data_IF_513625947655
#
_entry.id   IF_513625947655
#
_cell.length_a   1.000
_cell.length_b   1.000
_cell.length_c   1.000
_cell.angle_alpha   90.00
_cell.angle_beta   90.00
_cell.angle_gamma   90.00
#
_symmetry.space_group_name_H-M   'P 1'
#
loop_
_entity.id
_entity.type
_entity.pdbx_description
1 polymer ?
#
# COMPACT_ATOMS: atom_id res chain seq x y z
N UNK A 1 -3.88 23.19 -25.80
CA UNK A 1 -4.53 23.22 -26.61
C UNK A 1 -4.48 21.31 -26.80
N UNK A 2 -5.32 20.60 -26.90
CA UNK A 2 -5.43 19.31 -26.93
C UNK A 2 -5.61 19.64 -28.73
N UNK A 3 -4.73 19.14 -29.44
CA UNK A 3 -4.85 18.95 -31.13
C UNK A 3 -4.95 16.92 -30.85
N UNK A 4 -6.57 17.25 -30.71
CA UNK A 4 -7.73 15.95 -30.91
C UNK A 4 -6.87 15.51 -32.51
N UNK A 5 -5.94 14.63 -32.58
CA UNK A 5 -5.88 13.70 -34.30
C UNK A 5 -7.39 13.27 -35.05
N UNK A 6 -7.67 14.61 -35.77
CA UNK A 6 -8.68 14.26 -36.48
C UNK A 6 -8.82 12.96 -36.56
N UNK A 7 -9.43 11.65 -36.55
CA UNK A 7 -9.76 10.41 -36.78
C UNK A 7 -9.27 8.62 -36.16
N UNK A 8 -8.92 9.87 -34.48
CA UNK A 8 -7.99 8.86 -33.72
C UNK A 8 -9.10 8.41 -32.88
N UNK A 9 -9.80 6.92 -33.18
CA UNK A 9 -10.75 6.04 -32.10
C UNK A 9 -9.65 5.27 -31.24
N UNK A 10 -9.48 5.76 -30.48
CA UNK A 10 -8.77 4.84 -29.03
C UNK A 10 -9.38 3.97 -28.45
N UNK A 11 -10.52 3.37 -28.54
CA UNK A 11 -10.97 2.36 -28.37
C UNK A 11 -11.40 1.35 -29.03
N UNK A 12 -11.62 1.77 -30.78
CA UNK A 12 -11.09 0.65 -31.87
C UNK A 12 -9.23 0.03 -31.66
N UNK A 13 -8.88 1.62 -31.66
CA UNK A 13 -7.02 0.99 -31.55
C UNK A 13 -6.28 0.41 -30.24
N UNK A 14 -7.68 0.51 -29.32
CA UNK A 14 -6.78 -0.68 -28.14
C UNK A 14 -7.57 -1.81 -28.31
N UNK A 15 -8.66 -1.84 -28.76
CA UNK A 15 -9.52 -3.25 -29.24
C UNK A 15 -8.67 -3.96 -30.18
N UNK A 16 -7.95 -3.46 -31.16
CA UNK A 16 -7.41 -4.00 -32.41
C UNK A 16 -6.13 -4.52 -31.59
N UNK A 17 -5.00 -4.11 -30.79
CA UNK A 17 -4.07 -3.90 -30.23
C UNK A 17 -4.59 -5.21 -28.66
N UNK A 18 -5.41 -5.12 -28.17
CA UNK A 18 -5.90 -6.70 -27.79
C UNK A 18 -6.26 -8.00 -28.15
N UNK A 19 -6.79 -7.30 -28.94
CA UNK A 19 -7.26 -9.15 -29.90
C UNK A 19 -6.15 -9.84 -30.93
N UNK A 20 -4.89 -9.29 -31.19
CA UNK A 20 -3.22 -9.22 -31.39
C UNK A 20 -3.16 -10.56 -30.33
N UNK A 21 -3.57 -10.62 -28.77
CA UNK A 21 -2.61 -10.98 -27.83
C UNK A 21 -1.43 -11.26 -27.57
N UNK A 22 -0.81 -10.40 -28.35
CA UNK A 22 0.72 -10.77 -28.84
C UNK A 22 1.84 -9.62 -27.66
N UNK A 23 0.79 -9.06 -27.26
CA UNK A 23 1.53 -7.86 -26.19
C UNK A 23 2.35 -6.53 -26.53
N UNK A 24 2.86 -5.95 -25.46
CA UNK A 24 3.82 -4.92 -25.82
C UNK A 24 4.96 -5.64 -26.49
N UNK A 25 5.44 -6.53 -26.04
CA UNK A 25 6.96 -7.77 -26.39
C UNK A 25 6.38 -8.05 -27.87
N UNK A 26 5.13 -8.79 -28.23
CA UNK A 26 4.94 -9.10 -29.61
C UNK A 26 4.84 -7.71 -30.60
N UNK A 27 4.90 -6.31 -30.08
CA UNK A 27 4.87 -5.42 -31.09
C UNK A 27 6.48 -4.86 -31.06
N UNK A 28 7.54 -5.04 -30.07
CA UNK A 28 8.78 -5.06 -30.08
C UNK A 28 9.17 -6.33 -31.26
N UNK A 29 8.95 -7.09 -30.87
CA UNK A 29 9.31 -9.01 -32.13
C UNK A 29 9.31 -8.67 -33.10
N UNK A 30 8.04 -7.19 -33.78
CA UNK A 30 7.67 -7.50 -35.30
C UNK A 30 8.20 -5.95 -35.93
N UNK A 31 9.33 -5.56 -35.18
CA UNK A 31 10.59 -4.27 -35.31
C UNK A 31 10.01 -3.16 -35.51
N UNK A 32 8.83 -2.59 -34.72
CA UNK A 32 8.49 -1.23 -34.57
C UNK A 32 9.09 -0.30 -34.64
N UNK A 33 9.30 0.54 -35.15
CA UNK A 33 10.45 1.97 -34.97
C UNK A 33 9.43 3.32 -34.40
N UNK A 34 7.93 3.09 -34.24
CA UNK A 34 7.03 3.94 -33.57
C UNK A 34 6.32 3.28 -32.87
N UNK A 35 5.82 3.97 -31.21
CA UNK A 35 5.28 3.34 -30.62
C UNK A 35 3.34 3.85 -30.74
N UNK A 36 2.63 2.58 -31.03
CA UNK A 36 0.97 2.87 -31.67
C UNK A 36 1.02 4.36 -30.41
N UNK A 37 -0.07 5.44 -31.11
CA UNK A 37 -0.96 6.45 -30.37
C UNK A 37 -1.40 6.43 -28.97
N UNK A 38 -1.75 4.32 -28.84
CA UNK A 38 -2.34 4.17 -27.03
C UNK A 38 -1.67 4.16 -26.31
N UNK A 39 -0.01 4.19 -26.97
CA UNK A 39 1.04 4.01 -25.56
C UNK A 39 1.69 5.29 -25.29
N UNK A 40 1.25 6.90 -26.20
CA UNK A 40 1.77 7.70 -26.45
C UNK A 40 1.02 8.54 -25.20
N UNK A 41 1.58 9.25 -24.05
CA UNK A 41 1.16 10.11 -22.90
C UNK A 41 1.63 11.50 -23.57
N UNK A 42 -0.16 11.95 -23.33
CA UNK A 42 -0.07 13.56 -23.66
C UNK A 42 0.80 14.72 -22.26
N UNK A 43 1.58 15.27 -22.71
CA UNK A 43 2.53 15.71 -22.03
C UNK A 43 3.31 15.30 -20.96
N UNK A 44 3.96 13.77 -21.68
CA UNK A 44 4.80 13.42 -21.03
C UNK A 44 6.34 14.42 -20.79
N UNK A 45 6.53 14.53 -19.66
CA UNK A 45 7.48 15.68 -19.34
C UNK A 45 8.70 14.29 -18.51
N UNK A 46 10.19 14.02 -18.93
CA UNK A 46 10.53 13.00 -18.00
C UNK A 46 11.42 14.13 -16.89
N UNK A 47 10.88 13.71 -16.06
CA UNK A 47 11.19 14.80 -15.04
C UNK A 47 12.83 14.51 -14.67
N UNK A 48 13.23 15.52 -14.58
CA UNK A 48 14.96 14.65 -14.12
C UNK A 48 14.92 14.20 -12.53
N UNK A 49 15.62 13.24 -11.99
CA UNK A 49 15.47 12.62 -10.93
C UNK A 49 16.88 13.23 -10.32
N UNK A 50 16.19 13.49 -9.19
CA UNK A 50 16.92 14.09 -7.89
C UNK A 50 18.45 13.51 -7.35
N UNK A 51 19.47 13.14 -8.01
CA UNK A 51 20.35 12.05 -8.20
C UNK A 51 20.93 12.10 -6.85
N UNK A 52 21.23 13.47 -5.91
CA UNK A 52 21.84 13.69 -4.43
C UNK A 52 21.09 12.84 -3.61
N UNK A 53 19.18 12.28 -3.76
CA UNK A 53 18.65 11.18 -3.43
C UNK A 53 18.81 9.68 -3.06
N UNK A 54 18.69 8.93 -2.20
CA UNK A 54 17.95 7.65 -2.36
C UNK A 54 17.79 7.61 -1.29
N UNK A 55 16.62 6.17 -1.76
CA UNK A 55 15.93 5.81 -0.37
C UNK A 55 16.71 5.01 0.36
N UNK A 56 16.50 5.08 1.91
CA UNK A 56 16.64 4.34 2.69
C UNK A 56 17.44 2.41 2.62
N UNK A 57 18.15 1.81 2.57
CA UNK A 57 18.90 1.15 3.16
C UNK A 57 19.50 0.37 4.56
N UNK A 58 17.85 -0.76 4.55
CA UNK A 58 17.93 -1.74 5.62
C UNK A 58 18.47 -2.39 6.08
N UNK A 59 19.52 -2.97 6.72
CA UNK A 59 20.36 -4.34 6.76
C UNK A 59 20.10 -5.02 7.73
N UNK A 60 19.13 -6.27 7.50
CA UNK A 60 19.04 -7.50 9.26
C UNK A 60 19.75 -7.87 9.41
N UNK A 61 21.38 -7.93 9.29
CA UNK A 61 22.21 -8.55 10.12
C UNK A 61 22.74 -7.39 11.38
N UNK A 62 22.27 -6.44 11.13
CA UNK A 62 22.60 -5.79 12.43
C UNK A 62 21.35 -6.14 13.31
N UNK A 63 21.51 -5.27 14.83
CA UNK A 63 20.78 -6.42 16.06
C UNK A 63 19.26 -5.77 15.73
N UNK A 64 18.62 -6.71 15.88
CA UNK A 64 17.27 -6.59 16.16
C UNK A 64 16.89 -5.13 16.37
N UNK A 65 17.05 -4.09 17.18
CA UNK A 65 15.83 -2.85 17.65
C UNK A 65 16.49 -1.95 16.92
N UNK A 66 17.89 -1.86 16.22
CA UNK A 66 18.42 -0.95 15.22
C UNK A 66 17.68 -1.10 14.14
N UNK A 67 17.59 -2.74 13.59
CA UNK A 67 16.67 -2.83 12.32
C UNK A 67 15.43 -2.36 12.72
N UNK A 68 14.52 -2.41 13.37
CA UNK A 68 13.19 -1.83 13.86
C UNK A 68 12.75 -0.68 13.48
N UNK A 69 13.85 0.15 14.56
CA UNK A 69 14.03 1.52 14.11
C UNK A 69 14.51 2.22 12.57
N UNK A 70 15.16 1.59 11.75
CA UNK A 70 15.20 1.45 10.76
C UNK A 70 14.30 1.79 9.91
N UNK A 71 13.45 0.43 9.89
CA UNK A 71 12.44 0.24 9.16
C UNK A 71 10.91 0.79 9.49
N UNK A 72 11.05 1.80 10.56
CA UNK A 72 10.19 2.47 10.90
C UNK A 72 10.18 4.12 10.73
N UNK A 73 11.36 4.34 10.52
CA UNK A 73 11.93 5.11 9.95
C UNK A 73 11.85 5.60 8.44
N UNK A 74 12.45 4.54 8.07
CA UNK A 74 11.96 4.61 6.11
C UNK A 74 10.77 4.20 6.15
N UNK A 75 9.90 3.68 6.41
CA UNK A 75 8.71 2.99 6.52
C UNK A 75 7.71 4.69 6.54
N UNK A 76 7.73 5.51 7.53
CA UNK A 76 7.43 6.72 8.07
C UNK A 76 7.74 7.39 6.67
N UNK A 77 8.77 8.00 6.81
CA UNK A 77 9.69 9.18 5.92
C UNK A 77 9.62 9.64 4.53
N UNK A 78 9.92 8.02 3.80
CA UNK A 78 10.08 7.35 2.26
C UNK A 78 8.89 6.69 2.07
N UNK A 79 8.09 5.60 2.98
CA UNK A 79 7.46 4.59 2.29
C UNK A 79 8.07 3.56 1.51
N UNK A 80 9.47 3.75 1.41
CA UNK A 80 10.05 2.69 0.20
C UNK A 80 11.63 2.57 1.14
N UNK A 81 12.41 1.75 1.18
CA UNK A 81 13.83 1.24 1.67
C UNK A 81 13.84 0.09 0.32
N UNK A 82 15.52 -0.38 0.29
CA UNK A 82 16.25 -1.20 0.21
C UNK A 82 16.65 -2.24 1.02
N UNK A 83 15.77 -3.64 1.15
CA UNK A 83 16.37 -4.31 2.57
C UNK A 83 17.93 -5.43 1.86
N UNK A 84 18.62 -5.55 2.56
CA UNK A 84 19.57 -6.21 2.53
C UNK A 84 19.92 -7.30 3.35
N UNK A 85 20.92 -8.12 2.80
CA UNK A 85 20.87 -9.41 4.26
C UNK A 85 19.86 -10.21 4.75
N UNK A 86 18.97 -10.53 4.01
CA UNK A 86 17.61 -10.98 4.28
C UNK A 86 17.84 -12.09 4.22
N UNK A 87 18.26 -12.76 3.55
CA UNK A 87 19.12 -14.18 3.99
C UNK A 87 18.26 -15.20 2.66
N UNK A 88 17.71 -14.55 1.60
CA UNK A 88 17.01 -15.43 0.90
C UNK A 88 18.52 -15.62 -0.26
N UNK A 89 19.37 -16.59 -1.24
CA UNK A 89 20.30 -16.90 -1.67
C UNK A 89 19.89 -15.81 -3.00
N UNK A 90 21.36 -15.23 -3.47
CA UNK A 90 21.14 -14.66 -4.46
C UNK A 90 20.33 -15.29 -6.02
N UNK A 91 20.80 -16.40 -5.91
CA UNK A 91 20.61 -17.39 -7.15
C UNK A 91 19.00 -17.68 -7.02
N UNK A 92 18.24 -17.91 -5.91
CA UNK A 92 17.03 -17.39 -5.92
C UNK A 92 16.16 -16.58 -6.76
N UNK A 93 16.58 -15.29 -6.59
CA UNK A 93 16.43 -13.86 -7.34
C UNK A 93 16.60 -13.93 -8.48
N UNK A 94 17.76 -14.27 -9.11
CA UNK A 94 18.45 -14.21 -10.23
C UNK A 94 17.67 -15.31 -11.43
N UNK A 95 17.22 -16.59 -10.80
CA UNK A 95 16.43 -17.63 -11.38
C UNK A 95 15.27 -17.29 -11.68
N UNK A 96 14.40 -16.55 -10.20
CA UNK A 96 13.23 -15.85 -11.07
C UNK A 96 13.08 -14.80 -11.59
N UNK A 97 14.37 -14.19 -11.71
CA UNK A 97 14.05 -12.71 -12.58
C UNK A 97 14.09 -13.55 -14.16
N UNK A 98 15.54 -14.38 -14.31
CA UNK A 98 15.49 -15.15 -15.49
C UNK A 98 14.33 -16.33 -15.74
N UNK A 99 13.51 -16.54 -14.82
CA UNK A 99 12.55 -17.34 -15.73
C UNK A 99 10.87 -17.05 -15.89
N UNK A 100 11.17 -15.57 -15.41
CA UNK A 100 9.90 -15.03 -15.91
C UNK A 100 10.45 -14.04 -17.19
N UNK A 101 11.62 -13.33 -17.07
CA UNK A 101 12.42 -13.14 -18.42
C UNK A 101 12.24 -14.31 -19.54
N UNK A 102 12.04 -15.61 -19.25
CA UNK A 102 11.96 -16.88 -20.50
C UNK A 102 10.72 -16.51 -20.68
N UNK A 103 9.58 -16.54 -19.84
CA UNK A 103 8.16 -16.72 -20.28
C UNK A 103 7.55 -15.54 -20.73
N UNK A 104 8.23 -14.08 -20.79
CA UNK A 104 8.10 -13.28 -21.74
C UNK A 104 8.98 -13.09 -22.75
N UNK A 105 9.72 -13.82 -23.25
CA UNK A 105 10.63 -14.37 -24.43
C UNK A 105 9.90 -15.59 -25.15
N UNK A 106 9.09 -16.30 -24.83
CA UNK A 106 8.65 -17.32 -25.43
C UNK A 106 7.86 -16.64 -27.02
N UNK A 107 7.91 -17.32 -27.87
CA UNK A 107 7.15 -17.41 -29.47
C UNK A 107 6.08 -16.73 -29.14
N UNK A 108 5.71 -15.68 -29.63
CA UNK A 108 4.22 -14.95 -29.37
C UNK A 108 2.99 -16.01 -29.68
N UNK A 109 3.13 -16.91 -30.78
CA UNK A 109 2.07 -18.21 -30.62
C UNK A 109 2.21 -18.89 -29.45
N UNK A 110 2.94 -18.58 -28.54
CA UNK A 110 2.91 -19.97 -27.39
C UNK A 110 2.59 -18.65 -25.96
N UNK A 111 3.36 -17.77 -25.88
CA UNK A 111 3.35 -16.97 -25.19
C UNK A 111 1.19 -16.50 -25.26
N UNK A 112 1.11 -16.09 -26.68
CA UNK A 112 -0.30 -15.39 -26.77
C UNK A 112 -1.49 -17.27 -26.05
N UNK A 113 -1.10 -18.63 -25.84
CA UNK A 113 -1.86 -19.41 -25.60
C UNK A 113 -2.44 -19.13 -24.04
N UNK A 114 -1.74 -18.17 -23.06
CA UNK A 114 -1.67 -17.70 -22.06
C UNK A 114 -2.61 -15.97 -21.75
N UNK A 115 -2.48 -15.53 -23.04
CA UNK A 115 -2.99 -14.26 -22.61
C UNK A 115 -4.90 -14.37 -22.52
N UNK A 116 -5.08 -13.49 -21.09
CA UNK A 116 -6.55 -13.76 -20.91
C UNK A 116 -6.90 -12.50 -19.70
N UNK A 117 -7.39 -11.69 -20.21
CA UNK A 117 -7.67 -10.54 -19.54
C UNK A 117 -8.44 -11.00 -17.80
N UNK A 118 -9.26 -12.24 -17.94
CA UNK A 118 -9.73 -12.92 -16.61
C UNK A 118 -8.60 -13.29 -15.60
N UNK A 119 -8.85 -13.38 -14.35
CA UNK A 119 -7.77 -14.32 -13.66
C UNK A 119 -8.22 -15.85 -13.54
N UNK A 120 -8.81 -15.97 -14.76
CA UNK A 120 -9.15 -17.78 -14.88
C UNK A 120 -7.86 -19.00 -14.06
N UNK A 121 -8.78 -19.38 -13.30
CA UNK A 121 -7.50 -19.94 -12.20
C UNK A 121 -6.75 -19.41 -11.29
N UNK A 122 -6.91 -18.48 -11.28
CA UNK A 122 -6.28 -17.10 -10.32
C UNK A 122 -4.49 -16.80 -11.10
N UNK A 123 -4.54 -17.33 -12.53
CA UNK A 123 -3.50 -16.79 -13.13
C UNK A 123 -4.19 -16.19 -14.38
N UNK A 124 -3.57 -14.58 -14.98
CA UNK A 124 -3.68 -14.22 -15.88
C UNK A 124 -2.24 -13.40 -16.97
N UNK A 125 -2.16 -13.24 -18.61
CA UNK A 125 -1.27 -12.81 -18.72
C UNK A 125 -1.58 -11.69 -19.97
N UNK A 126 -1.66 -10.71 -19.55
CA UNK A 126 -2.32 -9.27 -20.43
C UNK A 126 -1.38 -8.20 -20.32
N UNK A 127 -1.42 -7.06 -21.39
CA UNK A 127 -1.21 -5.95 -21.27
C UNK A 127 -1.69 -5.21 -20.80
N UNK A 128 -1.48 -4.24 -19.38
CA UNK A 128 -2.23 -3.65 -18.50
C UNK A 128 -3.59 -4.21 -17.87
N UNK A 129 -4.06 -4.04 -16.63
CA UNK A 129 -5.24 -4.50 -16.13
C UNK A 129 -6.23 -3.57 -16.73
N UNK A 130 -5.77 -2.00 -17.02
CA UNK A 130 -6.98 -0.97 -16.54
C UNK A 130 -6.65 -0.55 -18.66
N UNK A 131 -6.63 -1.28 -19.41
CA UNK A 131 -6.05 -1.50 -20.83
C UNK A 131 -7.45 -0.12 -21.59
N UNK A 132 -8.39 -0.30 -20.78
CA UNK A 132 -9.81 0.07 -21.39
C UNK A 132 -10.23 1.31 -20.87
N UNK A 133 -10.02 1.75 -19.25
CA UNK A 133 -10.41 2.67 -18.94
C UNK A 133 -9.22 3.91 -18.49
N UNK A 134 -7.90 3.43 -18.90
CA UNK A 134 -6.66 4.17 -19.05
C UNK A 134 -6.44 5.36 -20.34
N UNK A 135 -6.63 6.76 -19.69
CA UNK A 135 -6.23 7.66 -20.93
C UNK A 135 -4.88 7.37 -21.97
N UNK A 136 -4.13 6.81 -21.32
CA UNK A 136 -2.90 6.03 -21.85
C UNK A 136 -2.59 4.79 -21.33
N UNK A 137 -1.93 3.76 -22.35
CA UNK A 137 -1.43 2.67 -21.92
C UNK A 137 -0.29 2.69 -21.85
N UNK A 138 0.77 2.00 -20.62
CA UNK A 138 1.75 1.78 -20.13
C UNK A 138 2.36 0.89 -20.83
N UNK A 139 3.84 0.96 -21.29
CA UNK A 139 4.32 0.09 -22.23
C UNK A 139 5.17 -1.03 -21.37
N UNK A 140 4.59 -2.32 -21.36
CA UNK A 140 4.80 -3.21 -20.35
C UNK A 140 3.45 -4.31 -20.66
N UNK A 141 4.39 -5.55 -20.19
CA UNK A 141 2.98 -6.88 -19.92
C UNK A 141 2.89 -7.54 -18.83
N UNK A 142 2.08 -8.02 -18.71
CA UNK A 142 1.94 -8.48 -16.91
C UNK A 142 1.77 -9.61 -17.16
N UNK A 143 2.08 -10.93 -16.18
CA UNK A 143 2.09 -12.34 -15.79
C UNK A 143 1.41 -11.93 -14.38
N UNK A 144 0.13 -12.26 -14.27
CA UNK A 144 -0.56 -12.21 -13.14
C UNK A 144 -0.84 -13.50 -11.99
N UNK A 145 -0.51 -13.62 -10.71
CA UNK A 145 -0.64 -15.03 -10.05
C UNK A 145 -1.25 -14.28 -9.04
N UNK A 146 -2.35 -14.78 -8.17
CA UNK A 146 -3.11 -14.94 -7.31
C UNK A 146 -2.69 -15.88 -6.65
N UNK A 147 -2.00 -15.83 -5.43
CA UNK A 147 -1.63 -16.72 -4.67
C UNK A 147 -1.92 -16.58 -3.14
N UNK A 148 -3.01 -16.29 -2.73
CA UNK A 148 -4.27 -16.07 -1.91
C UNK A 148 -5.43 -15.12 -1.86
N UNK A 149 -6.47 -15.38 -1.11
CA UNK A 149 -6.72 -16.78 -0.12
C UNK A 149 -6.91 -17.86 -0.80
N UNK A 150 -6.85 -18.02 -1.83
CA UNK A 150 -7.41 -19.01 -3.52
C UNK A 150 -6.06 -19.19 -3.72
N UNK A 151 -5.41 -20.47 -3.79
CA UNK A 151 -4.16 -20.83 -4.68
C UNK A 151 -4.36 -21.02 -5.78
N UNK A 152 -3.53 -20.54 -6.83
CA UNK A 152 -3.60 -20.76 -8.41
C UNK A 152 -4.00 -21.95 -8.52
N UNK A 153 -4.58 -22.24 -9.93
CA UNK A 153 -3.99 -23.76 -10.50
C UNK A 153 -3.05 -23.98 -11.41
N UNK A 154 -2.20 -24.62 -10.57
CA UNK A 154 -0.53 -24.26 -10.85
C UNK A 154 -0.13 -24.90 -12.18
N UNK A 155 -1.57 -25.41 -12.61
CA UNK A 155 -0.58 -26.07 -14.02
C UNK A 155 -1.22 -25.17 -14.99
N UNK A 156 -1.63 -23.76 -14.94
CA UNK A 156 -1.76 -22.15 -15.83
C UNK A 156 -1.04 -21.55 -16.00
N UNK A 157 -0.05 -21.56 -14.51
CA UNK A 157 1.44 -20.82 -14.44
C UNK A 157 1.98 -21.80 -15.12
N UNK A 158 2.93 -20.85 -16.80
CA UNK A 158 3.35 -20.89 -17.52
C UNK A 158 4.53 -22.29 -16.87
N UNK A 159 4.72 -23.03 -17.39
CA UNK A 159 5.63 -24.26 -16.87
C UNK A 159 7.24 -23.56 -16.70
N UNK A 160 7.13 -22.78 -17.49
CA UNK A 160 8.85 -22.07 -17.94
C UNK A 160 9.18 -21.32 -16.68
N UNK A 161 8.40 -20.95 -16.26
CA UNK A 161 8.52 -20.10 -14.82
C UNK A 161 7.86 -20.40 -13.35
N UNK A 162 6.78 -21.53 -13.95
CA UNK A 162 6.27 -22.34 -12.25
C UNK A 162 7.10 -22.50 -11.22
N UNK A 163 8.57 -22.94 -11.09
CA UNK A 163 8.89 -23.52 -9.75
C UNK A 163 9.10 -21.90 -9.20
N UNK A 164 9.44 -21.41 -9.77
CA UNK A 164 10.19 -20.37 -9.13
C UNK A 164 9.52 -19.09 -8.94
N UNK A 165 8.17 -19.27 -10.09
CA UNK A 165 6.98 -18.10 -9.43
C UNK A 165 6.30 -18.78 -8.11
N UNK A 166 6.71 -20.08 -8.08
CA UNK A 166 6.10 -20.61 -6.54
C UNK A 166 7.06 -20.75 -5.34
N UNK A 167 8.20 -20.86 -5.79
CA UNK A 167 9.36 -20.76 -4.68
C UNK A 167 9.17 -19.13 -4.15
N UNK A 168 9.17 -18.13 -5.20
CA UNK A 168 9.47 -17.20 -4.34
C UNK A 168 8.32 -16.36 -4.10
N UNK A 169 6.97 -16.71 -4.04
CA UNK A 169 6.04 -16.63 -3.04
C UNK A 169 6.19 -16.84 -1.54
N UNK A 170 6.80 -18.28 -1.67
CA UNK A 170 6.94 -18.81 -0.15
C UNK A 170 8.08 -17.82 0.64
N UNK A 171 9.37 -17.90 -0.12
CA UNK A 171 10.45 -16.58 0.14
C UNK A 171 9.46 -15.36 0.32
N UNK A 172 9.20 -14.36 -0.07
CA UNK A 172 8.41 -13.20 0.05
C UNK A 172 7.17 -12.93 0.87
N UNK A 173 6.46 -14.28 0.81
CA UNK A 173 5.58 -14.63 2.43
C UNK A 173 6.20 -14.20 3.72
N UNK A 174 7.58 -14.76 4.00
CA UNK A 174 8.67 -14.90 5.27
C UNK A 174 9.35 -13.49 5.21
N UNK A 175 9.50 -12.92 4.35
CA UNK A 175 10.05 -11.15 3.88
C UNK A 175 8.68 -10.30 4.79
N UNK A 176 7.69 -10.96 4.28
CA UNK A 176 6.77 -9.88 4.29
C UNK A 176 6.31 -9.80 5.75
N UNK A 177 6.37 -11.02 6.57
CA UNK A 177 5.80 -11.90 7.83
C UNK A 177 7.14 -10.80 8.69
N UNK A 178 7.98 -10.68 8.66
CA UNK A 178 9.11 -10.27 9.21
C UNK A 178 8.88 -9.19 9.70
N UNK A 179 9.25 -8.08 8.27
CA UNK A 179 8.86 -6.74 8.07
C UNK A 179 7.70 -5.98 8.65
N UNK A 180 6.89 -6.91 8.41
CA UNK A 180 5.37 -6.88 9.01
C UNK A 180 5.64 -6.73 11.01
N UNK A 181 5.93 -7.29 10.90
CA UNK A 181 6.51 -8.08 12.67
C UNK A 181 7.43 -6.66 13.54
N UNK A 182 8.59 -6.53 12.70
CA UNK A 182 9.72 -5.32 13.06
C UNK A 182 8.39 -3.88 13.18
N UNK A 183 7.84 -3.57 11.82
CA UNK A 183 6.78 -2.61 12.10
C UNK A 183 5.54 -3.08 12.95
N UNK A 184 5.25 -3.70 13.37
CA UNK A 184 4.37 -3.84 15.01
C UNK A 184 5.39 -3.46 16.25
N UNK A 185 6.47 -4.81 16.18
CA UNK A 185 7.58 -4.39 17.52
C UNK A 185 7.84 -2.63 17.63
N UNK A 186 8.04 -2.04 16.35
CA UNK A 186 8.09 -0.71 16.82
C UNK A 186 6.94 -0.01 16.83
N UNK A 187 5.97 -0.03 16.64
CA UNK A 187 4.66 0.50 17.14
C UNK A 187 4.24 0.00 18.56
N UNK A 188 5.26 -0.81 19.10
CA UNK A 188 5.19 -1.23 20.76
C UNK A 188 3.28 -2.21 20.69
N UNK A 189 3.34 -3.25 19.51
CA UNK A 189 2.43 -4.00 19.22
C UNK A 189 3.18 -5.59 19.03
N UNK A 190 2.19 -6.21 19.34
CA UNK A 190 2.45 -7.83 19.24
C UNK A 190 3.19 -8.19 17.71
N UNK A 191 4.22 -8.58 17.47
CA UNK A 191 4.84 -9.20 16.34
C UNK A 191 3.84 -9.38 15.69
N UNK A 192 3.13 -10.36 16.01
CA UNK A 192 2.01 -11.48 14.79
C UNK A 192 0.77 -10.78 14.68
N UNK A 193 0.23 -9.07 15.25
CA UNK A 193 -0.89 -8.41 14.97
C UNK A 193 -1.19 -8.15 13.56
N UNK A 194 -0.48 -8.29 13.16
CA UNK A 194 -0.86 -7.81 11.42
C UNK A 194 -1.01 -9.09 10.55
N UNK A 195 -0.42 -10.20 11.47
CA UNK A 195 -0.81 -11.69 10.63
C UNK A 195 -2.29 -12.20 11.42
N UNK A 196 -2.77 -11.76 12.63
CA UNK A 196 -3.59 -11.77 13.11
C UNK A 196 -4.61 -11.79 12.53
N UNK A 197 -4.52 -10.15 11.91
CA UNK A 197 -5.56 -9.73 11.29
C UNK A 197 -5.80 -9.92 10.18
N UNK A 198 -5.21 -11.10 9.32
CA UNK A 198 -5.26 -11.65 7.80
C UNK A 198 -4.46 -10.56 6.66
N UNK A 199 -3.24 -9.64 7.20
CA UNK A 199 -3.06 -8.82 6.55
C UNK A 199 -2.18 -9.59 5.18
N UNK A 200 -1.68 -10.96 5.28
CA UNK A 200 -1.12 -11.68 4.62
C UNK A 200 -2.13 -12.90 3.79
N UNK A 201 -3.19 -12.53 3.81
CA UNK A 201 -4.33 -13.74 3.64
C UNK A 201 -4.92 -12.82 1.86
N UNK A 202 -4.18 -11.67 1.76
CA UNK A 202 -4.77 -11.52 0.29
C UNK A 202 -3.28 -11.49 -0.41
N UNK A 203 -2.71 -12.28 -1.44
CA UNK A 203 -1.78 -12.24 -2.20
C UNK A 203 -1.74 -12.36 -3.41
N UNK A 204 -0.70 -11.26 -4.18
CA UNK A 204 -0.60 -11.48 -5.62
C UNK A 204 0.65 -11.42 -6.16
N UNK A 205 1.19 -12.02 -7.57
CA UNK A 205 2.16 -12.03 -7.86
C UNK A 205 2.23 -11.28 -9.02
N UNK A 206 2.72 -10.03 -9.53
CA UNK A 206 2.64 -8.93 -10.52
C UNK A 206 4.18 -9.36 -11.43
N UNK A 207 4.12 -10.38 -12.42
CA UNK A 207 5.58 -10.34 -13.11
C UNK A 207 5.87 -9.05 -14.17
N UNK A 208 6.07 -7.98 -13.91
CA UNK A 208 6.01 -6.99 -15.42
C UNK A 208 7.32 -7.36 -16.16
N UNK A 209 6.46 -7.27 -17.57
CA UNK A 209 8.24 -6.77 -18.44
C UNK A 209 8.22 -5.47 -19.33
N UNK A 210 9.01 -5.03 -19.20
CA UNK A 210 8.96 -3.80 -19.91
C UNK A 210 10.18 -4.06 -21.36
N UNK A 211 9.46 -4.10 -22.10
CA UNK A 211 10.03 -4.55 -23.49
C UNK A 211 11.04 -3.05 -23.61
N UNK A 212 12.38 -3.00 -24.75
CA UNK A 212 13.05 -1.76 -25.20
C UNK A 212 11.77 -1.07 -25.95
N UNK A 213 11.80 0.20 -25.62
CA UNK A 213 11.03 1.21 -26.28
C UNK A 213 11.42 1.89 -27.56
N UNK A 214 11.45 1.77 -28.51
CA UNK A 214 11.77 2.62 -29.70
C UNK A 214 12.00 4.23 -29.67
N UNK A 215 10.59 4.86 -28.92
CA UNK A 215 10.04 6.54 -28.63
C UNK A 215 10.45 6.68 -27.18
N UNK A 216 11.22 6.39 -26.05
CA UNK A 216 11.33 6.37 -24.42
C UNK A 216 10.78 7.22 -24.18
N UNK A 217 10.98 8.32 -24.93
CA UNK A 217 10.84 10.34 -24.58
C UNK A 217 9.49 10.36 -24.80
N UNK A 218 8.33 9.55 -25.16
CA UNK A 218 6.51 9.33 -25.24
C UNK A 218 6.08 8.61 -24.72
N UNK A 219 6.70 7.74 -23.79
CA UNK A 219 5.83 6.63 -23.02
C UNK A 219 6.02 6.41 -21.18
N UNK A 220 5.78 5.73 -20.79
CA UNK A 220 6.00 5.23 -19.55
C UNK A 220 6.15 3.38 -19.29
N UNK A 221 6.97 3.25 -18.02
CA UNK A 221 6.56 1.16 -18.38
C UNK A 221 5.48 1.35 -17.03
N UNK A 222 5.07 2.46 -16.21
CA UNK A 222 3.84 2.31 -15.61
C UNK A 222 3.68 3.76 -15.28
N UNK A 223 2.62 4.01 -15.04
CA UNK A 223 1.58 5.87 -15.00
C UNK A 223 2.45 5.83 -13.22
N UNK A 224 2.97 6.97 -12.86
CA UNK A 224 2.74 7.60 -11.57
C UNK A 224 1.60 6.40 -10.90
N UNK A 225 1.62 6.06 -9.66
CA UNK A 225 0.58 5.17 -8.63
C UNK A 225 1.02 5.22 -7.44
N UNK A 226 0.16 4.97 -6.08
CA UNK A 226 0.64 4.39 -5.27
C UNK A 226 0.12 2.70 -5.19
N UNK A 227 0.54 2.35 -4.24
CA UNK A 227 0.39 0.85 -4.25
C UNK A 227 -1.18 0.81 -3.23
N UNK A 228 -2.74 0.01 -3.95
CA UNK A 228 -3.38 -0.12 -2.80
C UNK A 228 -3.21 -1.54 -1.96
N UNK A 229 -1.77 -2.12 -1.74
CA UNK A 229 -1.81 -2.79 -0.89
C UNK A 229 -1.33 -2.44 0.57
N UNK A 230 -1.01 -3.36 1.29
CA UNK A 230 -0.26 -3.28 2.84
C UNK A 230 1.17 -2.82 2.64
N UNK A 231 1.94 -3.74 2.06
CA UNK A 231 3.30 -3.80 1.79
C UNK A 231 3.72 -4.94 0.35
N UNK A 232 4.74 -3.96 -0.09
CA UNK A 232 4.89 -4.97 -1.28
C UNK A 232 6.57 -4.88 -1.26
N UNK A 233 6.64 -6.73 -2.13
CA UNK A 233 7.94 -6.79 -1.48
C UNK A 233 8.14 -7.04 -3.11
N UNK A 234 9.07 -6.20 -3.57
CA UNK A 234 9.72 -6.05 -5.09
C UNK A 234 11.16 -6.58 -5.29
N UNK A 235 11.57 -7.56 -6.27
CA UNK A 235 12.83 -8.11 -6.81
C UNK A 235 12.80 -7.24 -8.35
N UNK A 236 13.62 -6.26 -8.45
CA UNK A 236 14.11 -6.01 -9.64
C UNK A 236 15.63 -6.54 -10.48
N UNK A 237 15.58 -6.15 -11.81
CA UNK A 237 16.33 -6.61 -12.34
C UNK A 237 17.80 -5.53 -12.24
N UNK A 238 18.86 -5.78 -12.45
CA UNK A 238 20.07 -4.38 -12.93
C UNK A 238 19.80 -3.35 -13.60
N UNK A 239 18.83 -3.40 -14.26
CA UNK A 239 18.94 -1.94 -15.21
C UNK A 239 18.27 -0.68 -14.96
N UNK A 240 16.97 -1.61 -13.89
CA UNK A 240 16.53 -0.64 -12.56
C UNK A 240 15.44 0.27 -13.80
N UNK A 241 15.13 1.52 -13.31
CA UNK A 241 14.09 2.31 -13.61
C UNK A 241 12.82 2.54 -12.48
N UNK A 242 12.96 2.37 -11.53
CA UNK A 242 11.88 2.55 -10.47
C UNK A 242 12.25 4.10 -9.79
N UNK A 243 11.16 4.82 -9.82
CA UNK A 243 11.63 6.12 -9.67
C UNK A 243 10.57 6.40 -8.23
N UNK A 244 10.65 7.48 -7.45
CA UNK A 244 10.20 7.49 -5.79
C UNK A 244 9.89 8.82 -5.99
N UNK A 245 8.69 9.36 -5.90
CA UNK A 245 7.93 10.61 -5.82
C UNK A 245 8.25 11.07 -4.76
N UNK A 246 9.36 12.35 -3.94
CA UNK A 246 10.04 12.65 -3.53
C UNK A 246 9.08 13.90 -3.13
N UNK A 247 9.40 14.78 -1.67
CA UNK A 247 9.07 16.04 -1.69
C UNK A 247 10.26 16.75 -1.25
N UNK A 248 11.14 17.20 -1.50
CA UNK A 248 12.24 18.46 -1.01
C UNK A 248 11.94 19.76 -1.36
N UNK A 249 11.78 20.62 -0.58
CA UNK A 249 11.77 21.95 0.16
C UNK A 249 10.24 22.72 -0.66
N UNK A 250 9.46 21.59 -0.54
CA UNK A 250 7.89 21.76 -1.11
C UNK A 250 7.65 21.63 -2.52
N UNK A 251 8.62 20.76 -3.15
CA UNK A 251 8.59 20.95 -4.23
C UNK A 251 8.89 19.25 -4.35
N UNK A 252 7.66 18.69 -5.27
CA UNK A 252 7.81 17.26 -5.76
C UNK A 252 8.95 16.81 -6.93
N UNK A 253 9.95 16.21 -6.55
CA UNK A 253 11.20 15.46 -7.25
C UNK A 253 10.66 13.79 -7.73
N UNK A 254 11.20 13.71 -8.24
CA UNK A 254 11.58 12.24 -8.26
C UNK A 254 13.08 11.63 -7.94
N UNK A 255 12.93 10.59 -7.62
CA UNK A 255 14.40 9.87 -7.10
C UNK A 255 14.43 8.52 -7.76
N UNK A 256 15.71 8.33 -8.20
CA UNK A 256 15.75 6.91 -8.94
C UNK A 256 16.16 5.71 -7.81
N UNK A 257 15.71 4.81 -8.15
CA UNK A 257 15.80 3.87 -6.95
C UNK A 257 17.40 2.89 -7.81
N UNK A 258 18.39 3.03 -7.17
CA UNK A 258 19.76 2.19 -7.88
C UNK A 258 19.31 1.18 -7.40
N UNK A 259 19.96 -0.12 -8.47
CA UNK A 259 19.77 -1.26 -8.04
C UNK A 259 20.42 -2.01 -6.88
N UNK A 260 20.39 -2.48 -6.29
CA UNK A 260 21.42 -3.25 -5.86
C UNK A 260 21.31 -4.59 -5.93
N UNK A 261 22.50 -5.57 -6.09
CA UNK A 261 22.42 -6.64 -6.82
C UNK A 261 21.84 -7.86 -5.24
N UNK A 262 21.10 -8.19 -5.20
CA UNK A 262 20.50 -9.11 -4.61
C UNK A 262 19.20 -8.84 -3.57
N UNK A 263 19.39 -7.16 -3.54
CA UNK A 263 18.97 -6.64 -2.42
C UNK A 263 16.81 -6.32 -2.75
N UNK A 264 16.20 -6.54 -1.68
CA UNK A 264 14.69 -6.08 -2.21
C UNK A 264 14.23 -4.81 -1.92
N UNK A 265 13.37 -4.38 -2.94
CA UNK A 265 12.53 -3.08 -2.49
C UNK A 265 11.26 -3.39 -1.72
N UNK A 266 11.29 -2.78 -0.69
CA UNK A 266 9.97 -2.99 0.56
C UNK A 266 8.99 -1.47 -0.05
N UNK A 267 7.90 -1.89 -0.09
CA UNK A 267 7.38 -0.34 -0.19
C UNK A 267 5.96 -0.70 0.84
N UNK A 268 5.69 0.98 1.53
CA UNK A 268 4.42 0.58 2.39
C UNK A 268 3.09 1.24 1.67
N UNK A 269 2.17 0.72 1.37
CA UNK A 269 1.24 0.94 0.33
C UNK A 269 0.35 1.78 0.80
N UNK A 270 -0.65 2.30 0.21
CA UNK A 270 -1.92 3.12 0.86
C UNK A 270 -2.46 2.98 2.30
N UNK A 271 -2.22 1.31 2.66
CA UNK A 271 -2.95 1.12 4.19
C UNK A 271 -2.05 1.39 5.18
N UNK A 272 -1.01 1.22 5.04
CA UNK A 272 0.03 1.95 5.75
C UNK A 272 0.00 3.23 5.87
N UNK A 273 0.10 4.02 4.83
CA UNK A 273 1.31 5.62 4.91
C UNK A 273 0.08 6.41 5.74
N UNK A 274 -0.95 5.91 6.13
CA UNK A 274 -1.97 6.46 7.02
C UNK A 274 -0.98 6.57 8.19
N UNK A 275 -0.25 6.16 9.29
CA UNK A 275 -0.15 6.33 9.83
C UNK A 275 1.31 7.29 10.20
N UNK A 276 2.32 7.35 9.28
CA UNK A 276 2.57 8.58 9.14
C UNK A 276 1.99 10.07 9.53
N UNK A 277 2.18 10.24 11.14
CA UNK A 277 1.71 11.51 10.90
C UNK A 277 2.33 12.57 9.90
N UNK A 278 2.13 13.34 8.95
CA UNK A 278 1.99 14.19 8.15
C UNK A 278 1.34 14.39 7.12
N UNK A 279 0.18 16.18 6.96
CA UNK A 279 -0.55 16.36 6.04
C UNK A 279 -0.20 16.38 4.78
N UNK A 280 1.51 16.04 4.36
CA UNK A 280 2.14 15.95 3.56
C UNK A 280 2.94 14.48 3.01
N UNK A 281 2.67 14.47 1.81
CA UNK A 281 3.82 13.26 1.20
C UNK A 281 2.79 11.71 1.06
N UNK A 282 2.34 11.90 -0.57
CA UNK A 282 2.19 10.79 -0.94
C UNK A 282 3.43 10.44 -2.10
N UNK A 283 3.71 9.61 -1.90
CA UNK A 283 4.92 8.81 -2.71
C UNK A 283 4.25 7.89 -4.02
N UNK A 284 4.28 8.94 -4.73
CA UNK A 284 3.82 8.23 -6.21
C UNK A 284 4.92 6.95 -6.73
N UNK A 285 5.19 6.30 -7.68
CA UNK A 285 6.25 5.39 -8.72
C UNK A 285 5.94 5.15 -9.59
N UNK A 286 6.77 5.22 -10.66
CA UNK A 286 7.10 5.06 -11.92
C UNK A 286 8.13 4.29 -11.88
N UNK A 287 7.52 3.31 -13.00
CA UNK A 287 9.20 2.67 -13.40
C UNK A 287 9.31 2.90 -15.20
N UNK A 288 10.22 3.77 -15.62
CA UNK A 288 11.02 3.50 -16.74
C UNK A 288 11.73 2.02 -16.59
N UNK A 289 12.05 1.74 -17.94
CA UNK A 289 11.87 0.34 -18.86
C UNK A 289 12.99 -0.38 -17.91
N UNK A 290 12.69 -1.71 -17.34
CA UNK A 290 13.36 -2.72 -16.86
C UNK A 290 12.19 -3.77 -16.05
N UNK A 291 12.73 -5.26 -16.26
CA UNK A 291 12.30 -6.17 -15.43
C UNK A 291 12.22 -6.33 -14.15
N UNK A 292 10.92 -6.18 -13.89
CA UNK A 292 10.53 -6.30 -12.02
C UNK A 292 9.46 -7.05 -11.73
N UNK A 293 9.35 -7.71 -10.63
CA UNK A 293 9.19 -8.78 -10.30
C UNK A 293 8.57 -8.54 -8.92
N UNK A 294 7.12 -7.81 -8.73
CA UNK A 294 6.54 -7.76 -7.79
C UNK A 294 5.59 -8.66 -6.98
N UNK A 295 5.54 -8.68 -5.70
CA UNK A 295 4.68 -9.32 -4.70
C UNK A 295 4.10 -8.52 -3.84
N UNK A 296 2.83 -8.21 -3.78
CA UNK A 296 1.62 -7.50 -3.26
C UNK A 296 0.92 -7.93 -1.96
N UNK A 297 1.30 -8.14 -0.65
CA UNK A 297 0.43 -8.15 0.00
C UNK A 297 -0.88 -7.62 0.61
N UNK A 298 -2.00 -7.93 0.00
CA UNK A 298 -3.06 -6.99 0.40
C UNK A 298 -3.64 -6.90 1.70
N UNK A 299 -3.91 -6.16 2.65
CA UNK A 299 -4.59 -6.63 3.79
C UNK A 299 -5.81 -5.90 3.35
N UNK A 300 -6.63 -7.11 4.50
CA UNK A 300 -8.25 -6.51 4.07
C UNK A 300 -8.43 -5.02 4.92
N UNK A 301 -9.45 -4.04 4.85
CA UNK A 301 -9.86 -3.40 5.02
C UNK A 301 -9.99 -2.89 6.49
N UNK A 302 -10.62 -3.76 6.83
CA UNK A 302 -11.31 -4.42 8.36
C UNK A 302 -9.91 -4.49 9.37
N UNK A 303 -8.57 -5.18 8.14
CA UNK A 303 -7.64 -5.61 9.11
C UNK A 303 -6.88 -4.07 9.73
N UNK A 304 -6.92 -3.07 8.53
CA UNK A 304 -5.96 -1.79 8.23
C UNK A 304 -6.62 -0.97 9.71
N UNK A 305 -7.82 -1.09 10.34
CA UNK A 305 -8.76 -0.39 11.18
C UNK A 305 -8.63 -0.93 12.48
N UNK A 306 -8.08 -2.17 12.51
CA UNK A 306 -7.96 -2.66 13.74
C UNK A 306 -6.47 -2.11 14.33
N UNK A 307 -5.48 -2.36 13.72
CA UNK A 307 -4.12 -2.02 13.40
C UNK A 307 -4.17 -0.84 13.92
N UNK A 308 -4.50 0.09 13.34
CA UNK A 308 -4.70 1.68 13.48
C UNK A 308 -5.24 2.20 14.75
N UNK A 309 -6.04 1.76 15.34
CA UNK A 309 -7.07 1.35 16.93
C UNK A 309 -5.53 1.01 17.67
N UNK A 310 -5.21 0.21 17.64
CA UNK A 310 -4.13 -0.66 18.71
C UNK A 310 -3.24 -0.03 18.32
N UNK A 311 -2.39 0.64 17.39
CA UNK A 311 -1.37 1.36 17.13
C UNK A 311 -1.00 3.00 18.07
N UNK A 312 -2.44 4.06 17.57
CA UNK A 312 -2.74 4.43 18.45
C UNK A 312 -2.89 4.54 19.85
N UNK A 313 -3.31 3.29 20.47
CA UNK A 313 -3.85 2.47 21.96
C UNK A 313 -2.44 2.32 22.57
N UNK A 314 -1.83 1.88 21.99
CA UNK A 314 -0.01 1.76 21.99
C UNK A 314 0.44 2.87 22.11
N UNK A 315 0.49 3.58 21.35
CA UNK A 315 1.33 5.34 21.80
C UNK A 315 0.80 6.18 22.94
N UNK A 316 -0.68 5.94 23.10
CA UNK A 316 -1.38 7.11 24.16
C UNK A 316 -1.19 5.94 25.11
N UNK A 317 -0.95 4.87 25.57
CA UNK A 317 -0.40 3.90 26.78
C UNK A 317 0.89 4.65 27.33
N UNK A 318 0.68 5.26 28.74
CA UNK A 318 1.85 5.60 29.16
C UNK A 318 2.18 6.91 29.09
N UNK A 319 1.69 7.87 28.42
CA UNK A 319 2.48 9.08 28.19
C UNK A 319 1.53 9.99 29.20
N UNK A 320 2.81 11.72 29.41
CA UNK A 320 2.23 12.39 29.94
C UNK A 320 1.31 13.22 29.47
N UNK A 321 0.57 13.79 30.26
CA UNK A 321 -0.43 14.75 29.92
C UNK A 321 -0.69 15.96 28.68
N UNK A 322 0.84 16.19 28.55
CA UNK A 322 0.93 17.67 27.56
C UNK A 322 1.51 16.72 26.34
N UNK A 323 2.13 15.58 26.18
CA UNK A 323 2.51 14.46 25.53
C UNK A 323 0.75 13.91 24.76
N UNK A 324 -0.02 13.69 25.76
CA UNK A 324 -1.51 13.38 24.96
C UNK A 324 -1.79 14.31 24.78
N UNK A 325 -2.10 15.38 24.90
CA UNK A 325 -2.60 16.53 24.03
C UNK A 325 -2.77 16.89 22.44
N UNK A 326 -1.28 16.77 22.44
CA UNK A 326 -0.04 16.72 21.40
C UNK A 326 -0.54 15.83 20.39
N UNK A 327 -0.30 14.53 20.89
CA UNK A 327 -0.66 13.42 20.07
C UNK A 327 -2.25 13.22 19.74
N UNK A 328 -2.52 13.63 20.86
CA UNK A 328 -4.34 13.47 20.35
C UNK A 328 -4.58 14.22 18.89
N UNK A 329 -4.23 15.40 19.36
CA UNK A 329 -4.27 16.18 18.49
C UNK A 329 -3.74 16.13 16.39
N UNK A 330 -2.63 15.52 16.96
CA UNK A 330 -2.44 14.80 15.76
C UNK A 330 -3.00 13.81 15.43
N UNK A 331 -3.49 12.64 15.71
CA UNK A 331 -4.29 11.75 15.36
C UNK A 331 -5.79 11.91 14.76
N UNK A 332 -6.17 13.03 15.16
CA UNK A 332 -7.28 13.77 15.01
C UNK A 332 -7.74 14.37 13.09
N UNK A 333 -6.42 14.95 13.55
CA UNK A 333 -5.92 15.34 11.67
C UNK A 333 -5.79 14.23 11.17
N UNK A 334 -4.80 13.43 11.48
CA UNK A 334 -5.03 11.85 10.42
C UNK A 334 -6.19 10.91 10.34
N UNK A 335 -7.13 10.86 11.18
CA UNK A 335 -8.43 10.30 11.15
C UNK A 335 -8.86 10.68 10.22
N UNK A 336 -9.38 12.19 10.24
CA UNK A 336 -9.75 13.23 9.27
C UNK A 336 -9.18 13.11 8.09
N UNK A 337 -8.30 13.22 7.34
CA UNK A 337 -7.67 13.54 6.35
C UNK A 337 -7.95 11.32 6.02
N UNK A 338 -7.67 10.54 6.57
CA UNK A 338 -8.03 9.12 6.33
C UNK A 338 -9.38 9.02 5.64
N UNK A 339 -10.40 9.89 6.49
CA UNK A 339 -11.79 9.48 5.60
C UNK A 339 -11.97 10.30 4.34
N UNK A 340 -11.58 11.68 4.15
CA UNK A 340 -11.38 12.09 3.05
C UNK A 340 -10.90 11.41 2.07
N UNK A 341 -10.06 10.59 2.12
CA UNK A 341 -9.27 10.15 1.14
C UNK A 341 -10.18 8.23 0.92
N UNK A 342 -10.47 7.82 1.67
CA UNK A 342 -11.48 6.81 1.68
C UNK A 342 -12.78 7.31 0.98
N UNK A 343 -13.46 8.22 1.13
CA UNK A 343 -14.73 9.37 0.38
C UNK A 343 -14.42 9.41 -0.99
N UNK A 344 -13.12 9.69 -1.24
CA UNK A 344 -12.55 10.19 -2.78
C UNK A 344 -12.34 8.84 -2.93
N UNK A 345 -12.25 7.71 -3.21
CA UNK A 345 -11.79 5.97 -3.51
C UNK A 345 -13.23 6.00 -3.55
N UNK A 346 -14.03 5.98 -2.79
CA UNK A 346 -15.07 4.81 -2.94
C UNK A 346 -17.16 5.69 -3.85
N UNK A 347 -16.39 7.05 -4.41
CA UNK A 347 -17.17 8.02 -5.16
C UNK A 347 -17.41 7.23 -6.37
N UNK A 348 -16.86 6.42 -7.08
CA UNK A 348 -17.01 6.46 -8.49
C UNK A 348 -17.91 5.57 -9.08
N UNK A 349 -18.94 4.94 -7.57
CA UNK A 349 -20.30 4.35 -7.79
C UNK A 349 -21.60 5.29 -7.26
N UNK A 350 -22.13 6.00 -7.83
CA UNK A 350 -23.34 6.78 -6.93
C UNK A 350 -24.34 6.15 -5.71
N UNK A 351 -24.56 5.00 -5.93
CA UNK A 351 -24.84 4.51 -5.19
C UNK A 351 -24.33 4.17 -4.00
N UNK A 352 -23.06 3.82 -3.63
CA UNK A 352 -22.45 3.28 -2.65
C UNK A 352 -21.47 5.45 -2.04
N UNK A 353 -21.99 6.20 -3.05
CA UNK A 353 -20.90 7.34 -2.16
C UNK A 353 -22.15 7.93 -1.19
N UNK A 354 -23.24 7.98 -1.42
CA UNK A 354 -24.54 8.22 -0.10
C UNK A 354 -24.20 7.69 1.20
N UNK A 355 -24.12 6.10 1.22
CA UNK A 355 -23.69 5.35 2.19
C UNK A 355 -22.25 5.58 3.10
N UNK A 356 -21.18 5.79 2.05
CA UNK A 356 -19.63 6.27 2.32
C UNK A 356 -20.46 7.73 2.82
N UNK A 357 -20.93 8.06 2.65
CA UNK A 357 -21.00 9.72 3.21
C UNK A 357 -21.78 9.90 4.09
N UNK A 358 -22.68 9.04 4.39
CA UNK A 358 -23.56 9.01 5.88
C UNK A 358 -22.55 8.78 6.76
N UNK A 359 -21.90 7.50 6.40
CA UNK A 359 -21.05 6.54 7.70
C UNK A 359 -19.84 7.61 7.91
N UNK A 360 -18.94 8.14 7.02
CA UNK A 360 -18.10 9.07 7.15
C UNK A 360 -18.64 10.44 8.34
N UNK A 361 -19.86 10.61 8.11
CA UNK A 361 -20.25 11.83 8.52
C UNK A 361 -20.32 11.17 9.89
N UNK A 362 -20.86 10.09 10.10
CA UNK A 362 -20.75 9.46 11.76
C UNK A 362 -19.58 9.49 12.18
N UNK A 363 -18.60 8.75 11.53
CA UNK A 363 -17.28 8.72 12.05
C UNK A 363 -16.32 10.12 12.45
N UNK A 364 -16.56 11.49 11.05
CA UNK A 364 -16.48 12.32 11.66
C UNK A 364 -16.95 12.94 13.46
N UNK A 365 -18.10 12.91 13.30
CA UNK A 365 -18.50 13.20 15.12
C UNK A 365 -18.04 12.27 15.67
N UNK A 366 -17.51 10.94 15.98
CA UNK A 366 -16.95 10.81 16.66
C UNK A 366 -15.96 11.02 17.07
N UNK A 367 -15.12 11.04 16.09
CA UNK A 367 -13.59 11.91 16.34
C UNK A 367 -13.65 13.16 16.90
N UNK A 368 -14.56 13.72 16.87
CA UNK A 368 -14.75 15.16 17.64
C UNK A 368 -15.32 14.83 18.58
N UNK A 369 -16.42 13.87 18.88
CA UNK A 369 -17.09 13.70 20.45
C UNK A 369 -15.39 13.01 20.97
N UNK A 370 -14.64 12.35 20.96
CA UNK A 370 -13.13 11.87 21.32
C UNK A 370 -12.44 12.39 21.79
N UNK A 371 -12.25 13.99 20.62
CA UNK A 371 -11.27 15.13 21.52
C UNK A 371 -12.34 15.51 22.45
N UNK A 372 -13.75 15.80 22.17
CA UNK A 372 -14.18 16.94 23.27
C UNK A 372 -14.06 15.82 24.74
N UNK A 373 -14.14 14.12 24.39
CA UNK A 373 -13.78 13.83 25.93
C UNK A 373 -12.47 13.75 26.30
N UNK A 374 -11.77 13.91 25.24
CA UNK A 374 -10.25 13.79 25.60
C UNK A 374 -10.23 15.23 26.60
N UNK A 375 -10.59 15.97 26.59
CA UNK A 375 -10.55 17.64 26.47
C UNK A 375 -11.23 17.32 27.94
N UNK A 376 -12.19 16.55 28.08
CA UNK A 376 -13.18 16.55 29.55
C UNK A 376 -12.37 16.00 30.20
N UNK A 377 -11.76 15.31 30.09
CA UNK A 377 -10.63 14.28 30.68
C UNK A 377 -9.44 15.10 31.33
N UNK A 378 -9.12 15.91 30.48
CA UNK A 378 -7.88 16.70 30.72
C UNK A 378 -8.67 17.73 31.69
N UNK A 379 -9.33 18.52 31.53
CA UNK A 379 -10.40 19.40 32.65
C UNK A 379 -10.61 18.80 33.40
N UNK A 380 -11.28 17.25 33.62
CA UNK A 380 -10.94 16.92 35.18
C UNK A 380 -9.61 16.51 35.82
N UNK A 381 -8.72 16.34 35.47
CA UNK A 381 -7.76 15.78 35.31
C UNK A 381 -6.75 17.53 36.08
N UNK A 382 -7.06 18.06 35.64
CA UNK A 382 -6.59 19.21 36.39
C UNK A 382 -7.47 20.10 36.98
N UNK A 383 -8.98 19.67 37.52
CA UNK A 383 -9.65 19.97 38.52
C UNK A 383 -9.45 19.49 39.52
N UNK A 384 -9.56 18.25 39.77
CA UNK A 384 -8.86 16.79 40.82
C UNK A 384 -7.26 17.45 41.21
N UNK A 385 -6.39 18.46 40.79
CA UNK A 385 -5.62 18.86 41.07
C UNK A 385 -5.56 20.40 41.97
N UNK A 386 -6.46 21.15 41.12
CA UNK A 386 -6.93 22.31 42.02
C UNK A 386 -7.85 22.17 43.48
N UNK A 387 -8.41 20.78 43.71
CA UNK A 387 -9.18 20.66 44.75
C UNK A 387 -7.88 20.06 45.80
N UNK A 388 -7.07 18.96 45.61
CA UNK A 388 -5.87 18.76 46.24
C UNK A 388 -5.58 20.03 46.57
N UNK A 389 -4.77 21.36 45.96
CA UNK A 389 -4.70 22.31 46.26
C UNK A 389 -5.03 23.24 47.55
N UNK A 390 -6.54 23.44 47.18
CA UNK A 390 -7.32 23.95 47.70
C UNK A 390 -7.44 23.51 49.53
N UNK A 391 -7.92 22.00 49.52
CA UNK A 391 -7.96 21.10 50.43
C UNK A 391 -6.78 20.94 51.74
N UNK A 392 -5.78 21.79 51.64
CA UNK A 392 -4.71 21.93 52.42
C UNK A 392 -4.78 22.71 52.93
N UNK A 393 -5.89 23.47 53.67
CA UNK A 393 -6.37 24.51 54.81
C UNK A 393 -7.03 23.80 55.59
N UNK A 394 -7.71 22.82 55.41
CA UNK A 394 -8.89 22.05 56.28
C UNK A 394 -8.36 20.43 56.98
N UNK A 395 -8.02 20.90 58.28
CA UNK A 395 -7.89 19.50 58.89
C UNK A 395 -9.37 18.97 59.11
N UNK A 396 -9.53 17.84 58.52
CA UNK A 396 -9.99 16.68 59.61
C UNK A 396 -9.44 14.95 58.85
N UNK A 397 -9.98 13.69 59.33
CA UNK A 397 -9.00 13.04 58.79
C UNK A 397 -10.74 11.62 58.58
N UNK A 398 -10.49 11.21 57.63
CA UNK A 398 -11.13 10.37 56.81
C UNK A 398 -10.89 9.74 55.45
N UNK A 399 -10.60 7.89 55.85
CA UNK A 399 -10.33 7.06 54.80
C UNK A 399 -9.27 7.30 53.76
N UNK A 400 -9.11 6.14 53.19
CA UNK A 400 -8.09 5.81 52.39
C UNK A 400 -8.43 5.74 50.54
N UNK A 401 -8.34 6.68 50.53
CA UNK A 401 -8.84 6.22 48.64
C UNK A 401 -7.66 7.21 47.82
N UNK A 402 -7.78 6.47 46.42
CA UNK A 402 -7.12 7.10 45.16
C UNK A 402 -5.48 6.52 45.45
N UNK A 403 -5.15 5.90 45.65
CA UNK A 403 -3.84 5.10 44.45
C UNK A 403 -4.71 5.04 43.62
N UNK A 404 -4.36 5.58 42.32
CA UNK A 404 -4.54 4.97 41.14
C UNK A 404 -4.78 6.19 40.35
N UNK A 405 -4.60 7.84 39.89
CA UNK A 405 -5.31 8.81 39.06
C UNK A 405 -4.53 7.97 37.38
N UNK A 406 -3.98 7.52 37.65
CA UNK A 406 -3.39 6.63 36.21
C UNK A 406 -3.90 5.72 35.82
N UNK A 407 -4.78 4.56 36.64
CA UNK A 407 -5.39 3.57 36.12
C UNK A 407 -6.85 3.64 35.97
N UNK A 408 -7.54 4.59 36.51
CA UNK A 408 -8.64 5.60 36.08
C UNK A 408 -8.68 6.05 34.62
N UNK A 409 -7.48 6.85 34.24
CA UNK A 409 -7.71 7.35 32.39
C UNK A 409 -7.32 6.04 31.81
N UNK A 410 -6.48 4.70 32.25
CA UNK A 410 -6.04 4.02 31.41
C UNK A 410 -7.63 3.22 31.58
N UNK A 411 -8.28 2.74 32.25
CA UNK A 411 -9.45 2.43 32.49
C UNK A 411 -10.76 3.23 31.44
N UNK A 412 -10.53 4.25 31.61
CA UNK A 412 -11.76 5.86 31.24
C UNK A 412 -10.88 5.34 29.21
N UNK A 413 -10.19 5.10 28.97
CA UNK A 413 -9.68 5.41 27.79
C UNK A 413 -9.82 3.66 26.96
N UNK A 414 -9.59 2.90 27.71
CA UNK A 414 -9.58 1.37 27.17
C UNK A 414 -11.58 1.19 27.10
N UNK A 415 -12.05 1.57 28.25
CA UNK A 415 -13.80 1.30 27.55
C UNK A 415 -14.34 2.83 26.53
N UNK A 416 -13.85 3.31 26.59
CA UNK A 416 -13.87 4.37 25.26
C UNK A 416 -13.46 3.85 24.14
N UNK A 417 -12.39 3.24 23.94
CA UNK A 417 -11.71 2.28 22.45
C UNK A 417 -12.50 1.03 22.39
N UNK A 418 -12.81 0.33 23.29
CA UNK A 418 -13.67 -0.95 23.06
C UNK A 418 -15.33 -0.28 22.73
N UNK A 419 -15.67 0.88 22.82
CA UNK A 419 -17.12 1.36 22.38
C UNK A 419 -17.18 1.45 21.56
N UNK A 420 -16.08 2.43 20.79
CA UNK A 420 -15.80 2.58 19.13
C UNK A 420 -15.70 1.56 18.38
N UNK A 421 -14.73 0.65 18.85
CA UNK A 421 -14.53 -0.86 18.21
C UNK A 421 -15.72 -1.47 18.19
N UNK A 422 -16.61 -1.40 18.55
CA UNK A 422 -17.95 -2.27 18.36
C UNK A 422 -18.61 -1.29 17.64
N UNK A 423 -18.77 0.06 17.59
CA UNK A 423 -19.84 0.66 16.63
C UNK A 423 -19.23 1.05 14.72
N UNK A 424 -17.94 0.88 14.96
CA UNK A 424 -17.58 0.84 14.12
C UNK A 424 -17.27 -0.89 13.10
N UNK A 425 -17.31 -1.81 13.86
CA UNK A 425 -17.55 -3.16 13.19
C UNK A 425 -18.86 -3.09 12.78
N UNK A 426 -20.11 -3.02 13.42
CA UNK A 426 -21.48 -2.47 13.32
C UNK A 426 -21.80 -1.83 12.19
N UNK A 427 -21.24 -0.69 11.91
CA UNK A 427 -21.74 0.18 10.08
C UNK A 427 -20.27 -0.81 9.37
N UNK A 428 -18.98 -1.56 9.84
CA UNK A 428 -18.47 -2.25 8.23
C UNK A 428 -19.02 -3.33 8.42
N UNK A 429 -19.80 -4.62 9.19
CA UNK A 429 -20.74 -5.68 8.62
C UNK A 429 -22.09 -4.94 7.91
N UNK A 430 -22.59 -4.08 8.21
CA UNK A 430 -23.76 -3.26 6.67
C UNK A 430 -23.23 -3.13 5.76
N UNK A 431 -21.81 -2.07 5.51
CA UNK A 431 -21.51 -2.15 4.52
C UNK A 431 -21.03 -3.20 3.79
N UNK A 432 -20.05 -4.26 4.21
CA UNK A 432 -19.82 -5.84 3.66
C UNK A 432 -20.97 -6.44 3.34
N UNK A 433 -22.14 -6.81 4.01
CA UNK A 433 -22.94 -7.15 3.67
C UNK A 433 -24.28 -6.54 2.32
N UNK A 434 -23.53 -5.46 2.45
CA UNK A 434 -24.31 -4.59 1.04
C UNK A 434 -24.00 -4.78 -0.02
N UNK A 435 -22.06 -4.73 0.08
CA UNK A 435 -21.06 -5.41 -1.05
C UNK A 435 -21.46 -6.72 -1.64
N UNK A 436 -21.42 -7.66 -0.48
CA UNK A 436 -22.15 -9.08 -1.07
C UNK A 436 -23.71 -9.16 -1.50
N UNK A 437 -24.38 -8.47 -1.32
CA UNK A 437 -25.86 -8.14 -2.48
C UNK A 437 -25.39 -8.06 -3.50
N UNK A 438 -24.69 -6.82 -3.68
CA UNK A 438 -23.96 -5.88 -5.33
C UNK A 438 -23.39 -7.26 -6.25
N UNK A 439 -22.48 -7.71 -5.52
CA UNK A 439 -21.36 -9.09 -6.40
C UNK A 439 -22.33 -10.02 -6.70
N UNK A 440 -23.72 -10.36 -5.84
CA UNK A 440 -24.77 -11.50 -6.32
C UNK A 440 -25.85 -10.97 -7.49
N UNK A 441 -25.81 -9.76 -8.20
CA UNK A 441 -26.29 -9.59 -9.20
C UNK A 441 -26.31 -9.93 -10.16
N UNK A 442 -27.00 -10.54 -11.09
CA UNK A 442 -26.54 -10.75 -12.51
C UNK A 442 -26.60 -9.77 -13.24
N UNK A 443 -25.40 -8.89 -14.14
CA UNK A 443 -25.47 -7.59 -14.93
C UNK A 443 -25.86 -7.89 -15.67
N UNK A 444 -27.55 -7.94 -16.58
CA UNK A 444 -27.73 -8.13 -17.38
C UNK A 444 -26.89 -6.99 -18.42
#
# INVERSE_FOLDING_TARGET
MTTSIRGFDRVEAVKEFDETKVGVKGLVDSGITTIPAIFTHPNFHRSPAASHLSIPIVDLSLPRSIVVDHILSASKEWGFFQLVNHGIPLSTIENTISAIRSFHELPADVRSQHYSRERVGGVCYSSNLDLYRAGATSWRDTLQVKMAPVRPEVDRIPEVCRAEVMAWDEHAMEIAREVMGMMCEGLGLDTKRMEEMSCLEGRFMVCQHYPPCPEPDRTLGIVDHTDPSLLTVLIEDLIGGLQVKWEEDGKEVWVDVKPIPGALIINTGDILQVEATTPQKRHGHDIDLGDGVSINAVASPKAFEAILLDAIEARLRGLGKDELANQLSSISLTVSFLLDHIAGRLCEDGAIANLVSELLEKLKAEVAHLKDEAHELLVALTTSKLDKAHFKHERKPCTPALTSSRSHVDELLEGSFRRKRRMLSEIWDRAGTLRSLHENFPRT
#
